data_IF_321105028780
#
_entry.id   IF_321105028780
#
_cell.length_a   1.000
_cell.length_b   1.000
_cell.length_c   1.000
_cell.angle_alpha   90.00
_cell.angle_beta   90.00
_cell.angle_gamma   90.00
#
_symmetry.space_group_name_H-M   'P 1'
#
loop_
_entity.id
_entity.type
_entity.pdbx_description
1 polymer ?
#
# COMPACT_ATOMS: atom_id res chain seq x y z
N UNK A 1 34.49 5.25 5.40
CA UNK A 1 33.88 6.39 5.55
C UNK A 1 33.27 6.35 4.21
N UNK A 2 32.42 6.02 3.45
CA UNK A 2 31.83 6.04 2.25
C UNK A 2 30.87 7.16 2.19
N UNK A 3 31.04 8.38 1.90
CA UNK A 3 30.03 9.19 1.04
C UNK A 3 28.55 9.05 0.61
N UNK A 4 27.53 9.33 0.95
CA UNK A 4 26.22 8.38 0.60
C UNK A 4 25.92 9.62 -0.67
N UNK A 5 25.37 8.80 -1.90
CA UNK A 5 24.70 9.44 -3.07
C UNK A 5 23.60 10.20 -2.43
N UNK A 6 24.19 11.30 -2.35
CA UNK A 6 22.05 11.58 -2.17
C UNK A 6 21.54 12.03 -3.78
N UNK A 7 19.93 11.48 -3.46
CA UNK A 7 19.51 11.56 -4.48
C UNK A 7 19.14 12.77 -5.27
N UNK A 8 19.15 13.65 -6.26
CA UNK A 8 18.98 14.95 -6.77
C UNK A 8 17.70 15.69 -6.42
N UNK A 9 16.44 14.94 -5.82
CA UNK A 9 14.99 15.09 -4.86
C UNK A 9 15.70 15.68 -3.79
N UNK A 10 16.27 15.13 -2.89
CA UNK A 10 16.84 15.08 -1.59
C UNK A 10 16.56 16.84 -1.06
N UNK A 11 16.04 17.70 -1.24
CA UNK A 11 16.23 19.04 -1.08
C UNK A 11 16.18 19.20 0.66
N UNK A 12 16.02 18.38 2.25
CA UNK A 12 16.19 18.06 3.12
C UNK A 12 16.09 16.74 3.77
N UNK A 13 17.21 16.19 3.45
CA UNK A 13 17.68 15.07 3.96
C UNK A 13 18.54 14.91 5.13
N UNK A 14 17.74 14.77 6.25
CA UNK A 14 18.80 14.60 7.54
C UNK A 14 19.13 13.06 7.45
N UNK A 15 20.45 13.08 8.08
CA UNK A 15 21.03 11.44 8.05
C UNK A 15 20.03 10.32 8.76
N UNK A 16 20.00 9.51 9.09
CA UNK A 16 19.11 8.76 9.01
C UNK A 16 18.85 8.41 10.68
N UNK A 17 20.47 8.81 10.95
CA UNK A 17 20.74 8.94 12.52
C UNK A 17 20.34 10.52 13.20
N UNK A 18 20.02 11.25 12.19
CA UNK A 18 19.35 12.58 13.54
C UNK A 18 17.61 12.47 12.92
N UNK A 19 17.18 11.35 12.50
CA UNK A 19 15.70 11.50 12.82
C UNK A 19 15.27 10.37 13.48
N UNK A 20 15.75 9.23 13.36
CA UNK A 20 15.62 7.82 14.43
C UNK A 20 16.65 7.69 15.30
N UNK A 21 15.96 6.96 16.24
CA UNK A 21 17.02 6.50 17.87
C UNK A 21 17.94 5.08 16.69
N UNK A 22 17.00 4.54 16.87
CA UNK A 22 17.50 3.25 15.67
C UNK A 22 17.10 3.16 14.25
N UNK A 23 17.56 2.60 13.60
CA UNK A 23 17.10 2.21 11.94
C UNK A 23 18.08 1.27 11.36
N UNK A 24 17.32 -0.31 11.38
CA UNK A 24 17.66 -1.48 10.64
C UNK A 24 17.99 -0.89 9.72
N UNK A 25 18.97 -1.33 8.83
CA UNK A 25 19.41 -1.23 7.42
C UNK A 25 18.95 -2.56 6.37
N UNK A 26 18.74 -3.91 7.32
CA UNK A 26 18.39 -4.76 6.60
C UNK A 26 16.65 -4.81 6.95
N UNK A 27 16.05 -4.58 5.97
CA UNK A 27 14.35 -4.81 5.57
C UNK A 27 14.35 -6.40 6.09
N UNK A 28 13.43 -6.37 7.17
CA UNK A 28 13.11 -7.83 7.61
C UNK A 28 11.84 -8.22 6.32
N UNK A 29 11.17 -7.34 5.56
CA UNK A 29 10.33 -7.81 4.94
C UNK A 29 10.16 -6.78 3.30
N UNK A 30 9.43 -7.56 2.46
CA UNK A 30 9.53 -6.24 1.73
C UNK A 30 7.78 -6.32 0.99
N UNK A 31 7.70 -5.24 0.63
CA UNK A 31 5.82 -5.02 0.36
C UNK A 31 6.65 -4.60 -1.13
N UNK A 32 5.49 -4.72 -2.18
CA UNK A 32 4.90 -4.50 -3.29
C UNK A 32 6.33 -3.79 -4.31
N UNK A 33 5.75 -2.25 -3.89
CA UNK A 33 7.37 -1.79 -4.49
C UNK A 33 8.06 -0.91 -3.41
N UNK A 34 7.65 -1.26 -2.25
CA UNK A 34 8.82 -0.48 -1.35
C UNK A 34 9.09 -1.28 -0.48
N UNK A 35 10.02 -1.16 0.28
CA UNK A 35 10.83 -1.58 1.68
C UNK A 35 10.42 -1.38 2.91
N UNK A 36 10.06 -2.68 3.79
CA UNK A 36 9.58 -2.04 4.96
C UNK A 36 11.26 -2.54 5.83
N UNK A 37 11.17 -1.54 7.06
CA UNK A 37 12.27 -1.37 8.13
C UNK A 37 11.80 -1.32 9.54
N UNK A 38 12.66 -1.67 10.00
CA UNK A 38 12.46 -1.44 11.80
C UNK A 38 13.29 -0.25 12.38
N UNK A 39 12.28 0.68 12.96
CA UNK A 39 12.87 1.85 13.37
C UNK A 39 13.13 1.80 14.99
N UNK A 40 13.22 2.90 15.61
CA UNK A 40 12.72 3.73 16.79
C UNK A 40 12.35 5.02 17.02
N UNK A 41 11.63 5.53 17.17
CA UNK A 41 11.46 7.05 16.94
C UNK A 41 10.81 7.73 18.19
N UNK A 42 11.17 8.78 18.84
CA UNK A 42 10.52 9.07 20.24
C UNK A 42 10.30 8.01 21.13
N UNK A 43 10.84 6.90 21.35
CA UNK A 43 10.73 6.08 22.55
C UNK A 43 9.73 4.93 22.00
N UNK A 44 9.32 4.83 21.09
CA UNK A 44 8.15 4.13 20.41
C UNK A 44 8.97 2.92 19.25
N UNK A 45 8.92 1.85 19.24
CA UNK A 45 9.25 1.25 17.68
C UNK A 45 8.11 1.15 16.90
N UNK A 46 8.86 1.81 15.74
CA UNK A 46 7.74 1.92 14.46
C UNK A 46 8.63 0.72 13.01
N UNK A 47 7.32 0.91 11.97
CA UNK A 47 8.08 -0.14 10.99
C UNK A 47 8.23 1.68 9.91
N UNK A 48 8.94 1.83 9.08
CA UNK A 48 8.91 2.48 7.73
C UNK A 48 9.12 2.09 6.56
N UNK A 49 8.29 2.80 6.36
CA UNK A 49 7.75 2.09 4.46
C UNK A 49 8.14 3.21 3.44
N UNK A 50 9.39 2.66 2.62
CA UNK A 50 10.14 3.21 1.83
C UNK A 50 10.16 2.76 0.60
N UNK A 51 9.85 3.37 -0.31
CA UNK A 51 9.91 3.09 -1.94
C UNK A 51 11.15 2.67 -2.24
N UNK A 52 11.19 1.91 -3.20
CA UNK A 52 12.36 1.54 -3.82
C UNK A 52 12.82 2.31 -5.07
N UNK A 53 14.55 2.26 -4.57
CA UNK A 53 15.26 3.42 -5.74
C UNK A 53 14.73 3.06 -7.16
N UNK A 54 14.69 4.35 -7.65
CA UNK A 54 14.47 4.00 -9.57
C UNK A 54 13.21 3.09 -9.41
N UNK A 55 11.95 3.13 -8.54
CA UNK A 55 11.00 2.42 -8.80
C UNK A 55 10.01 2.84 -10.31
N UNK A 56 9.90 4.32 -9.66
CA UNK A 56 8.85 5.42 -10.88
C UNK A 56 9.49 4.90 -12.41
N UNK A 57 10.58 5.04 -12.34
CA UNK A 57 11.22 4.49 -14.07
C UNK A 57 10.79 3.25 -13.84
N UNK A 58 10.82 2.43 -13.38
CA UNK A 58 10.46 1.03 -13.62
C UNK A 58 9.89 1.04 -13.93
N UNK A 59 8.35 1.31 -13.67
CA UNK A 59 7.25 1.48 -13.75
C UNK A 59 6.71 2.20 -15.27
N UNK A 60 7.32 2.93 -15.31
CA UNK A 60 7.41 3.86 -16.69
C UNK A 60 7.52 3.21 -17.82
N UNK A 61 8.66 2.34 -17.59
CA UNK A 61 9.54 1.65 -18.61
C UNK A 61 8.26 0.18 -18.87
N UNK A 62 7.99 -0.02 -17.76
CA UNK A 62 7.26 -1.49 -17.72
C UNK A 62 6.15 -1.18 -18.45
N UNK A 63 5.18 -0.29 -17.93
CA UNK A 63 3.86 0.31 -18.76
C UNK A 63 4.23 0.76 -20.47
N UNK A 64 5.42 1.15 -20.53
CA UNK A 64 5.89 1.62 -22.26
C UNK A 64 6.46 0.41 -22.93
N UNK A 65 6.33 -0.55 -22.55
CA UNK A 65 6.87 -2.38 -22.75
C UNK A 65 5.27 -2.62 -23.17
N UNK A 66 4.69 -2.89 -22.49
CA UNK A 66 3.48 -3.30 -22.18
C UNK A 66 2.07 -2.40 -22.83
N UNK A 67 2.53 -0.83 -23.29
CA UNK A 67 1.60 -0.28 -24.47
C UNK A 67 2.04 -0.17 -26.14
N UNK A 68 3.37 -1.07 -25.69
CA UNK A 68 3.98 -1.15 -27.69
C UNK A 68 3.22 -2.98 -27.67
N UNK A 69 3.20 -4.14 -26.88
CA UNK A 69 2.77 -5.13 -27.08
C UNK A 69 1.45 -5.24 -27.39
N UNK A 70 0.83 -4.55 -26.37
CA UNK A 70 -0.69 -4.77 -26.25
C UNK A 70 -1.28 -4.92 -27.63
N UNK A 71 -1.03 -4.66 -28.66
CA UNK A 71 -1.75 -4.89 -29.86
C UNK A 71 -1.42 -6.07 -30.52
N UNK A 72 -0.30 -6.88 -30.29
CA UNK A 72 0.38 -8.13 -30.25
C UNK A 72 -0.40 -8.79 -29.48
N UNK A 73 -0.10 -8.51 -27.98
CA UNK A 73 -1.05 -9.51 -27.06
C UNK A 73 -2.13 -9.90 -27.06
N UNK A 74 -3.43 -9.01 -27.41
CA UNK A 74 -4.74 -9.16 -28.47
C UNK A 74 -4.75 -10.19 -29.01
N UNK A 75 -3.75 -9.76 -30.32
CA UNK A 75 -4.11 -10.87 -31.15
C UNK A 75 -3.69 -12.70 -30.82
N UNK A 76 -2.43 -12.58 -30.00
CA UNK A 76 -1.81 -14.10 -29.93
C UNK A 76 -2.95 -14.89 -29.05
N UNK A 77 -3.25 -14.07 -28.17
CA UNK A 77 -3.95 -14.23 -26.78
C UNK A 77 -5.75 -14.99 -27.49
N UNK A 78 -5.81 -14.85 -28.35
CA UNK A 78 -7.46 -14.97 -29.42
C UNK A 78 -8.08 -14.69 -28.01
N UNK A 79 -8.23 -13.35 -27.12
CA UNK A 79 -9.06 -12.99 -26.63
C UNK A 79 -10.09 -12.82 -27.39
N UNK A 80 -12.12 -13.21 -26.91
CA UNK A 80 -12.60 -12.38 -27.09
C UNK A 80 -12.76 -11.72 -27.31
N UNK A 81 -13.89 -10.33 -28.62
CA UNK A 81 -13.84 -9.14 -28.91
C UNK A 81 -14.59 -8.33 -27.62
N UNK A 82 -15.04 -9.38 -26.69
CA UNK A 82 -15.75 -8.38 -25.59
C UNK A 82 -14.83 -7.72 -24.08
N UNK A 83 -13.84 -8.61 -24.61
CA UNK A 83 -13.06 -7.77 -23.18
C UNK A 83 -12.40 -6.77 -23.59
N UNK A 84 -12.36 -5.82 -22.21
CA UNK A 84 -11.50 -4.49 -22.26
C UNK A 84 -10.41 -4.46 -21.45
N UNK A 85 -9.47 -4.58 -22.67
CA UNK A 85 -8.32 -5.03 -22.47
C UNK A 85 -7.72 -3.39 -22.25
N UNK A 86 -8.12 -2.39 -22.88
CA UNK A 86 -8.02 -0.90 -22.68
C UNK A 86 -7.89 -0.61 -20.98
N UNK A 87 -9.76 -0.81 -20.77
CA UNK A 87 -10.10 -0.78 -19.18
C UNK A 87 -9.14 -1.49 -18.55
N UNK A 88 -8.65 -2.85 -18.43
CA UNK A 88 -7.80 -3.53 -17.38
C UNK A 88 -6.35 -2.40 -17.48
N UNK A 89 -5.60 -2.45 -19.14
CA UNK A 89 -4.55 -1.62 -18.73
C UNK A 89 -4.63 -0.27 -18.05
N UNK A 90 -5.28 0.35 -18.35
CA UNK A 90 -5.86 2.02 -17.65
C UNK A 90 -6.12 1.82 -16.36
N UNK A 91 -6.63 0.60 -15.76
CA UNK A 91 -6.71 0.54 -14.44
C UNK A 91 -5.36 -0.02 -13.94
N UNK A 92 -4.94 -1.22 -14.66
CA UNK A 92 -3.24 -1.53 -14.04
C UNK A 92 -2.43 -0.37 -13.83
N UNK A 93 -2.24 0.65 -14.48
CA UNK A 93 -1.46 2.09 -14.69
C UNK A 93 -2.03 2.60 -13.19
N UNK A 94 -3.11 3.08 -13.31
CA UNK A 94 -3.70 3.81 -11.83
C UNK A 94 -3.75 3.01 -10.60
N UNK A 95 -3.65 1.83 -10.68
CA UNK A 95 -3.45 0.42 -9.70
C UNK A 95 -1.68 1.32 -9.12
N UNK A 96 -0.94 1.10 -10.22
CA UNK A 96 0.48 1.11 -9.93
C UNK A 96 1.18 2.92 -9.45
N UNK A 97 0.34 3.70 -10.10
CA UNK A 97 0.52 4.79 -9.54
C UNK A 97 -0.06 5.00 -8.24
N UNK A 98 -0.93 4.58 -7.48
CA UNK A 98 -1.48 4.68 -6.27
C UNK A 98 -0.44 4.15 -5.85
N UNK A 99 0.25 2.54 -5.40
CA UNK A 99 1.10 2.33 -5.16
C UNK A 99 2.62 2.91 -4.25
N UNK A 100 2.37 3.81 -5.38
CA UNK A 100 4.34 4.64 -5.34
C UNK A 100 3.04 5.87 -4.47
N UNK A 101 2.56 6.25 -3.65
CA UNK A 101 1.55 7.60 -3.02
C UNK A 101 1.64 6.59 -1.82
N UNK A 102 2.81 7.33 -1.04
CA UNK A 102 2.73 6.37 0.35
C UNK A 102 1.94 7.46 1.04
N UNK A 103 1.84 8.88 0.75
CA UNK A 103 0.99 10.02 1.35
C UNK A 103 -0.72 9.35 1.32
N UNK A 104 -1.01 8.91 0.18
CA UNK A 104 -2.42 8.56 -0.37
C UNK A 104 -2.35 7.17 0.87
N UNK A 105 -1.94 6.35 0.96
CA UNK A 105 -1.60 5.26 1.33
C UNK A 105 -2.16 5.64 3.04
N UNK A 106 -0.77 6.11 3.34
CA UNK A 106 -1.21 6.92 5.19
C UNK A 106 -2.53 7.70 5.28
N UNK A 107 -2.92 8.37 4.49
CA UNK A 107 -4.38 8.45 4.94
C UNK A 107 -5.34 8.43 4.63
N UNK A 108 -5.44 6.58 3.81
CA UNK A 108 -6.27 5.71 3.67
C UNK A 108 -6.04 4.57 5.17
N UNK A 109 -4.90 4.67 5.36
CA UNK A 109 -4.56 4.03 7.10
C UNK A 109 -5.38 4.63 8.02
N UNK A 110 -5.18 6.08 8.15
CA UNK A 110 -6.00 7.11 9.21
C UNK A 110 -7.91 6.64 9.08
N UNK A 111 -8.16 7.01 7.90
CA UNK A 111 -9.41 6.94 7.70
C UNK A 111 -10.18 5.42 8.18
N UNK A 112 -9.60 4.31 7.64
CA UNK A 112 -9.36 2.96 8.23
C UNK A 112 -9.81 2.49 9.82
N UNK A 113 -8.68 3.09 10.46
CA UNK A 113 -8.36 3.56 12.02
C UNK A 113 -9.58 4.20 12.66
N UNK A 114 -10.13 5.22 11.83
CA UNK A 114 -11.70 5.76 12.27
C UNK A 114 -13.26 5.29 12.19
N UNK A 115 -12.59 4.50 10.88
CA UNK A 115 -14.08 4.07 10.79
C UNK A 115 -13.91 1.84 11.73
N UNK A 116 -12.83 1.82 12.07
CA UNK A 116 -13.00 0.56 13.31
C UNK A 116 -12.90 1.15 14.47
N UNK A 117 -13.85 2.43 14.78
CA UNK A 117 -13.87 2.81 15.95
C UNK A 117 -15.17 1.80 16.04
N UNK A 118 -15.35 1.18 17.49
CA UNK A 118 -16.56 0.59 17.88
C UNK A 118 -17.88 1.82 18.17
N UNK A 119 -18.39 2.07 16.82
CA UNK A 119 -19.41 3.04 16.85
C UNK A 119 -20.37 2.55 18.05
N UNK A 120 -20.74 3.44 18.71
CA UNK A 120 -21.71 2.39 19.79
C UNK A 120 -23.00 2.60 18.92
N UNK A 121 -23.79 1.32 18.82
CA UNK A 121 -24.92 1.38 17.81
C UNK A 121 -25.96 3.09 18.43
N UNK A 122 -26.55 3.23 17.61
CA UNK A 122 -27.49 4.94 17.32
C UNK A 122 -28.31 3.82 18.68
N UNK A 123 -28.57 4.25 19.77
CA UNK A 123 -29.38 4.42 20.25
C UNK A 123 -30.77 4.17 19.63
N UNK A 124 -31.39 2.57 19.03
CA UNK A 124 -32.76 2.43 18.65
C UNK A 124 -33.34 2.16 19.58
N UNK A 125 -33.79 2.91 20.68
CA UNK A 125 -34.18 2.75 21.95
C UNK A 125 -35.96 2.39 21.32
N UNK A 126 -36.30 1.18 21.59
CA UNK A 126 -37.86 0.66 21.36
C UNK A 126 -37.14 -0.59 20.76
N UNK A 127 -36.68 -1.41 20.62
CA UNK A 127 -37.12 -2.86 20.31
C UNK A 127 -36.19 -3.88 21.66
N UNK A 128 -37.33 -4.24 22.05
CA UNK A 128 -37.09 -5.38 23.41
C UNK A 128 -35.76 -6.02 23.03
N UNK A 129 -34.94 -6.24 23.82
CA UNK A 129 -33.70 -7.65 23.58
C UNK A 129 -34.10 -9.18 23.67
N UNK A 130 -34.38 -9.26 22.40
CA UNK A 130 -34.47 -11.08 22.74
C UNK A 130 -33.14 -11.70 22.97
N UNK A 131 -32.79 -11.87 23.80
CA UNK A 131 -31.61 -12.47 24.09
C UNK A 131 -31.56 -13.64 23.58
N UNK A 132 -30.86 -14.15 22.65
CA UNK A 132 -30.59 -14.96 22.05
C UNK A 132 -30.58 -16.54 23.09
N UNK A 133 -31.14 -17.47 23.30
CA UNK A 133 -31.03 -18.61 24.87
C UNK A 133 -30.55 -19.45 23.63
N UNK A 134 -29.40 -20.23 23.93
CA UNK A 134 -29.13 -21.94 23.60
C UNK A 134 -29.66 -23.05 23.53
N UNK A 135 -29.74 -23.61 22.15
CA UNK A 135 -30.87 -24.60 22.30
C UNK A 135 -30.24 -25.51 22.75
N UNK A 136 -30.89 -25.69 24.34
CA UNK A 136 -30.51 -27.25 25.04
C UNK A 136 -30.28 -28.60 24.39
N UNK A 137 -28.87 -29.04 24.17
CA UNK A 137 -28.62 -30.41 23.72
C UNK A 137 -29.05 -31.81 24.67
N UNK A 138 -30.54 -32.28 23.43
CA UNK A 138 -30.77 -32.72 24.13
C UNK A 138 -29.60 -34.08 24.52
N UNK A 139 -30.51 -34.83 26.03
CA UNK A 139 -29.73 -36.11 26.60
C UNK A 139 -30.53 -37.49 25.61
#
# INVERSE_FOLDING_TARGET
MRSGVHHPLCLHCNPLEAVFERFDKEPPASASLAQVHRARFRGEEVVVKLLRPGVLDRINRDLSIICRLKGLLLRVLDLPRNIDAEGFFSEFRRRLEQEVDLQAEALNIERFRELQQPTRPPNIMGRKEHVWQPIPSAA
#
